data_IF_707907726366
#
_entry.id   IF_707907726366
#
_cell.length_a   1.000
_cell.length_b   1.000
_cell.length_c   1.000
_cell.angle_alpha   90.00
_cell.angle_beta   90.00
_cell.angle_gamma   90.00
#
_symmetry.space_group_name_H-M   'P 1'
#
loop_
_entity.id
_entity.type
_entity.pdbx_description
1 polymer ?
#
# COMPACT_ATOMS: atom_id res chain seq x y z
N UNK A 1 7.48 -50.37 -28.58
CA UNK A 1 7.56 -51.10 -27.86
C UNK A 1 9.23 -50.99 -27.78
N UNK A 2 10.36 -51.08 -26.51
CA UNK A 2 11.58 -50.95 -26.60
C UNK A 2 12.80 -50.25 -27.19
N UNK A 3 12.81 -49.00 -26.02
CA UNK A 3 14.12 -48.49 -25.71
C UNK A 3 15.28 -49.08 -25.98
N UNK A 4 16.00 -48.37 -26.45
CA UNK A 4 17.58 -47.85 -26.87
C UNK A 4 18.32 -47.02 -25.34
N UNK A 5 18.91 -47.57 -24.83
CA UNK A 5 19.52 -47.44 -23.65
C UNK A 5 21.11 -46.55 -24.62
N UNK A 6 21.35 -45.16 -24.05
CA UNK A 6 22.79 -45.04 -24.08
C UNK A 6 23.31 -43.52 -23.47
N UNK A 7 23.66 -44.37 -22.31
CA UNK A 7 24.84 -44.19 -21.45
C UNK A 7 25.41 -42.69 -21.52
N UNK A 8 25.25 -42.21 -20.15
CA UNK A 8 26.42 -41.50 -19.00
C UNK A 8 27.27 -39.94 -20.21
N UNK A 9 26.84 -38.87 -19.80
CA UNK A 9 27.78 -38.34 -19.48
C UNK A 9 27.52 -37.36 -18.35
N UNK A 10 28.63 -37.87 -16.93
CA UNK A 10 28.61 -37.82 -16.02
C UNK A 10 29.54 -35.98 -16.53
N UNK A 11 28.95 -34.78 -15.77
CA UNK A 11 29.81 -33.95 -15.60
C UNK A 11 29.58 -33.28 -14.23
N UNK A 12 30.37 -33.10 -13.28
CA UNK A 12 30.63 -32.54 -12.01
C UNK A 12 30.83 -31.20 -12.12
N UNK A 13 30.41 -30.47 -11.86
CA UNK A 13 30.44 -28.47 -11.07
C UNK A 13 30.28 -28.49 -9.74
N UNK A 14 30.95 -28.70 -9.35
CA UNK A 14 31.47 -28.20 -7.89
C UNK A 14 31.14 -26.74 -8.28
N UNK A 15 30.22 -26.28 -7.06
CA UNK A 15 30.74 -24.35 -7.55
C UNK A 15 29.81 -24.00 -6.61
N UNK A 16 29.99 -23.74 -5.54
CA UNK A 16 28.96 -22.79 -4.06
C UNK A 16 30.23 -21.49 -4.56
N UNK A 17 29.61 -20.71 -4.95
CA UNK A 17 29.68 -19.32 -4.60
C UNK A 17 28.97 -18.20 -5.21
N UNK A 18 29.17 -17.53 -3.95
CA UNK A 18 28.45 -16.20 -3.21
C UNK A 18 26.69 -16.24 -4.07
N UNK A 19 25.54 -16.21 -3.17
CA UNK A 19 24.74 -15.21 -3.09
C UNK A 19 25.31 -13.56 -3.19
N UNK A 20 25.63 -12.92 -4.15
CA UNK A 20 25.58 -11.46 -4.30
C UNK A 20 24.48 -11.39 -4.13
N UNK A 21 24.04 -10.80 -2.92
CA UNK A 21 22.92 -10.31 -2.61
C UNK A 21 22.44 -9.83 -3.59
N UNK A 22 20.92 -9.71 -4.04
CA UNK A 22 20.40 -9.37 -5.06
C UNK A 22 19.25 -7.46 -3.94
N UNK A 23 20.54 -6.53 -3.67
CA UNK A 23 19.78 -5.68 -2.72
C UNK A 23 19.62 -4.58 -3.69
N UNK A 24 18.67 -4.46 -4.92
CA UNK A 24 17.76 -3.66 -4.88
C UNK A 24 16.88 -3.00 -3.63
N UNK A 25 17.48 -2.40 -2.91
CA UNK A 25 16.74 -1.85 -1.79
C UNK A 25 16.07 -0.85 -2.42
N UNK A 26 15.26 -0.84 -3.91
CA UNK A 26 14.73 0.36 -4.24
C UNK A 26 14.21 0.63 -3.67
N UNK A 27 13.78 1.84 -2.53
CA UNK A 27 12.95 3.24 -1.50
C UNK A 27 11.74 3.17 -2.55
N UNK A 28 10.84 2.02 -2.20
CA UNK A 28 9.23 2.21 -2.38
C UNK A 28 9.17 3.60 -1.96
N UNK A 29 9.01 4.44 -1.92
CA UNK A 29 8.21 5.63 -1.57
C UNK A 29 6.81 4.94 -1.37
N UNK A 30 6.27 4.70 -0.76
CA UNK A 30 4.90 4.25 -0.55
C UNK A 30 3.95 5.09 -1.62
N UNK A 31 3.23 4.19 -2.47
CA UNK A 31 2.62 4.93 -3.41
C UNK A 31 1.42 6.00 -3.15
N UNK A 32 1.48 7.22 -3.93
CA UNK A 32 0.39 8.45 -3.07
C UNK A 32 -0.67 8.16 -3.05
N UNK A 33 -1.05 8.34 -1.63
CA UNK A 33 -2.67 8.10 -1.33
C UNK A 33 -4.03 8.25 -2.10
N UNK A 34 -4.45 7.91 -3.10
CA UNK A 34 -5.14 8.38 -4.55
C UNK A 34 -6.73 8.45 -3.60
N UNK A 35 -6.58 9.75 -3.29
CA UNK A 35 -7.87 10.34 -2.79
C UNK A 35 -9.22 10.37 -3.45
N UNK A 36 -9.13 10.35 -4.45
CA UNK A 36 -10.71 10.25 -5.49
C UNK A 36 -10.83 8.61 -5.30
N UNK A 37 -10.01 7.73 -5.35
CA UNK A 37 -10.86 6.67 -5.75
C UNK A 37 -10.59 6.33 -3.76
N UNK A 38 -10.52 6.99 -2.75
CA UNK A 38 -11.27 6.77 -1.71
C UNK A 38 -12.49 7.74 -1.25
N UNK A 39 -12.79 8.73 -1.99
CA UNK A 39 -13.61 9.63 -1.94
C UNK A 39 -14.64 8.93 -2.07
N UNK A 40 -14.28 8.68 -3.50
CA UNK A 40 -15.46 7.22 -4.32
C UNK A 40 -15.93 6.57 -3.56
N UNK A 41 -15.19 5.47 -2.82
CA UNK A 41 -15.49 4.41 -1.88
C UNK A 41 -16.66 4.64 -0.93
N UNK A 42 -16.37 6.53 -0.62
CA UNK A 42 -17.60 6.76 0.36
C UNK A 42 -18.11 7.60 -0.24
N UNK A 43 -18.49 7.60 -1.56
CA UNK A 43 -19.63 8.67 -1.82
C UNK A 43 -19.48 10.25 -1.30
N UNK A 44 -18.80 10.48 -1.06
CA UNK A 44 -17.72 12.14 -0.73
C UNK A 44 -17.37 12.94 -1.91
N UNK A 45 -17.23 14.25 -2.08
CA UNK A 45 -16.49 14.96 -2.80
C UNK A 45 -15.07 14.63 -2.40
N UNK A 46 -14.04 14.98 -3.19
CA UNK A 46 -12.79 15.14 -2.88
C UNK A 46 -12.39 16.51 -2.53
N UNK A 47 -13.17 17.14 -2.98
CA UNK A 47 -12.72 18.71 -2.05
C UNK A 47 -13.35 18.59 -0.88
N UNK A 48 -14.16 18.02 -0.31
CA UNK A 48 -14.67 17.76 1.05
C UNK A 48 -13.71 17.28 2.18
N UNK A 49 -13.14 15.99 1.02
CA UNK A 49 -12.67 14.88 2.34
C UNK A 49 -10.81 15.60 2.38
N UNK A 50 -10.31 16.55 0.92
CA UNK A 50 -9.35 17.00 1.52
C UNK A 50 -9.34 18.65 2.05
N UNK A 51 -10.38 18.82 2.32
CA UNK A 51 -10.80 20.04 3.35
C UNK A 51 -10.58 19.35 4.81
N UNK A 52 -11.38 18.21 4.75
CA UNK A 52 -11.24 17.46 6.57
C UNK A 52 -9.39 17.05 6.37
N UNK A 53 -8.94 17.11 5.49
CA UNK A 53 -7.64 15.86 5.69
C UNK A 53 -6.57 17.47 5.92
N UNK A 54 -6.59 18.00 5.38
CA UNK A 54 -5.54 19.34 5.40
C UNK A 54 -4.52 18.81 4.05
N UNK A 55 -3.89 19.81 4.06
CA UNK A 55 -2.35 19.57 3.70
C UNK A 55 -1.32 19.90 5.09
N UNK A 56 -0.24 18.80 4.47
CA UNK A 56 1.05 18.71 6.01
C UNK A 56 1.58 19.64 5.58
N UNK A 57 2.34 20.64 6.89
CA UNK A 57 3.38 21.25 6.50
C UNK A 57 4.75 20.74 5.75
N UNK A 58 5.19 21.80 4.97
CA UNK A 58 5.88 21.01 4.10
C UNK A 58 7.22 20.87 5.25
N UNK A 59 8.30 19.87 4.73
CA UNK A 59 9.28 19.16 5.74
C UNK A 59 8.69 18.28 6.71
N UNK A 60 7.47 18.18 7.52
CA UNK A 60 6.90 17.37 8.47
C UNK A 60 6.48 16.13 8.25
N UNK A 61 6.35 14.97 8.37
CA UNK A 61 6.00 13.65 8.15
C UNK A 61 4.78 13.68 8.24
N UNK A 62 4.10 13.46 7.29
CA UNK A 62 2.19 13.56 7.55
C UNK A 62 1.90 12.30 8.41
N UNK A 63 1.16 13.31 9.62
CA UNK A 63 0.81 12.20 10.72
C UNK A 63 -0.43 11.64 10.45
N UNK A 64 -0.59 10.42 10.46
CA UNK A 64 -2.08 9.43 10.20
C UNK A 64 -2.94 10.01 10.90
N UNK A 65 -4.02 10.28 9.57
CA UNK A 65 -5.15 10.92 9.73
C UNK A 65 -5.82 10.40 10.97
N UNK A 66 -6.84 11.07 11.63
CA UNK A 66 -7.27 10.26 12.36
C UNK A 66 -9.15 10.52 11.92
N UNK A 67 -9.50 8.94 11.69
CA UNK A 67 -10.81 8.97 11.29
C UNK A 67 -11.89 9.68 12.10
N UNK A 68 -11.42 9.47 13.38
CA UNK A 68 -12.97 10.53 14.07
C UNK A 68 -12.74 11.74 13.56
N UNK A 69 -11.68 12.27 13.43
CA UNK A 69 -11.66 13.89 13.32
C UNK A 69 -12.37 14.64 11.42
N UNK A 70 -12.30 12.93 10.48
CA UNK A 70 -12.17 12.74 9.62
C UNK A 70 -13.98 13.22 9.34
N UNK A 71 -14.42 11.72 9.93
CA UNK A 71 -16.25 11.33 10.16
C UNK A 71 -16.52 12.70 10.77
N UNK A 72 -16.09 13.28 11.69
CA UNK A 72 -17.04 14.38 12.56
C UNK A 72 -17.22 15.35 11.52
N UNK A 73 -15.52 15.90 10.79
CA UNK A 73 -15.90 17.33 10.13
C UNK A 73 -16.86 16.90 8.43
N UNK A 74 -16.68 15.82 8.20
CA UNK A 74 -18.13 14.87 6.87
C UNK A 74 -19.32 15.18 7.44
N UNK A 75 -19.76 14.85 8.45
CA UNK A 75 -21.26 14.46 9.54
C UNK A 75 -21.71 16.46 9.47
N UNK A 76 -20.71 16.95 9.63
CA UNK A 76 -20.85 18.42 9.74
C UNK A 76 -20.89 19.22 8.75
N UNK A 77 -20.58 18.77 7.84
CA UNK A 77 -20.90 18.91 6.51
C UNK A 77 -22.38 18.25 5.45
N UNK A 78 -22.29 17.76 6.48
CA UNK A 78 -23.71 17.17 5.57
C UNK A 78 -23.97 15.67 5.45
N UNK A 79 -22.59 14.81 5.41
CA UNK A 79 -22.23 13.54 4.13
C UNK A 79 -22.66 12.58 5.68
N UNK A 80 -23.27 11.42 4.93
CA UNK A 80 -23.35 10.31 6.19
C UNK A 80 -22.10 9.07 5.92
N UNK A 81 -21.14 9.36 6.67
CA UNK A 81 -20.09 8.48 6.47
C UNK A 81 -19.48 7.89 8.04
N UNK A 82 -19.54 6.64 8.24
CA UNK A 82 -19.02 5.96 9.84
C UNK A 82 -17.50 6.10 9.77
N UNK A 83 -17.23 6.45 10.77
CA UNK A 83 -15.92 6.34 11.65
C UNK A 83 -14.99 5.16 10.81
N UNK A 84 -15.95 3.67 10.88
CA UNK A 84 -15.38 2.64 10.11
C UNK A 84 -15.24 2.47 8.93
N UNK A 85 -15.96 3.16 8.20
CA UNK A 85 -16.05 3.16 6.38
C UNK A 85 -14.76 4.26 6.07
N UNK A 86 -14.32 5.04 6.85
CA UNK A 86 -13.60 6.60 6.82
C UNK A 86 -12.12 5.70 7.10
N UNK A 87 -12.11 4.81 8.17
CA UNK A 87 -11.02 3.99 8.96
C UNK A 87 -10.62 3.02 8.04
N UNK A 88 -11.55 2.05 7.19
CA UNK A 88 -11.39 0.98 6.04
C UNK A 88 -10.43 1.61 4.51
N UNK A 89 -11.28 2.84 4.42
CA UNK A 89 -10.85 3.71 3.21
C UNK A 89 -9.40 4.03 3.77
N UNK A 90 -9.07 4.54 4.50
CA UNK A 90 -7.69 5.04 4.68
C UNK A 90 -6.74 3.79 5.19
N UNK A 91 -6.94 2.89 5.46
CA UNK A 91 -6.23 1.59 5.47
C UNK A 91 -6.03 0.84 3.59
N UNK A 92 -6.79 1.37 3.31
CA UNK A 92 -7.18 0.86 1.88
C UNK A 92 -5.80 1.52 1.05
N UNK A 93 -5.01 1.58 1.36
CA UNK A 93 -3.81 2.32 0.78
C UNK A 93 -2.03 2.37 1.60
N UNK A 94 -2.73 1.95 3.12
CA UNK A 94 -1.07 1.66 3.98
C UNK A 94 -0.42 0.61 3.86
N UNK A 95 0.44 0.14 4.57
CA UNK A 95 1.20 -0.60 4.66
C UNK A 95 0.64 -1.21 5.65
N UNK A 96 0.76 -3.16 5.21
CA UNK A 96 0.06 -3.95 5.91
C UNK A 96 -0.08 -4.02 7.57
N UNK A 97 -0.40 -4.56 8.22
CA UNK A 97 -0.21 -4.14 9.77
C UNK A 97 0.90 -4.98 10.24
N UNK A 98 1.76 -5.06 11.16
CA UNK A 98 2.76 -5.25 11.61
C UNK A 98 2.21 -6.42 12.97
N UNK A 99 2.39 -7.94 12.49
CA UNK A 99 1.70 -8.85 13.35
C UNK A 99 2.58 -9.11 13.93
#
# INVERSE_FOLDING_TARGET
MLNGRKTLTAALITGMAFAAGTATAQQQRPPRPDFSAKAAKMNVPEDALMTCLGKPKEGERPARPDPSKISSCLTKSGYKVSKDTVDEALKAGGPPPRK
#
